data_IF_824214166402
#
_entry.id   IF_824214166402
#
_cell.length_a   1.000
_cell.length_b   1.000
_cell.length_c   1.000
_cell.angle_alpha   90.00
_cell.angle_beta   90.00
_cell.angle_gamma   90.00
#
_symmetry.space_group_name_H-M   'P 1'
#
loop_
_entity.id
_entity.type
_entity.pdbx_description
1 polymer ?
#
# COMPACT_ATOMS: atom_id res chain seq x y z
N UNK A 1 82.37 -24.36 -3.10
CA UNK A 1 82.04 -24.88 -4.47
C UNK A 1 80.35 -24.50 -3.72
N UNK A 2 79.68 -24.10 -4.41
CA UNK A 2 78.44 -24.13 -4.07
C UNK A 2 77.34 -24.71 -5.81
N UNK A 3 76.73 -25.32 -5.95
CA UNK A 3 75.87 -25.60 -6.75
C UNK A 3 74.22 -25.62 -6.38
N UNK A 4 73.60 -24.36 -6.34
CA UNK A 4 72.64 -24.05 -6.50
C UNK A 4 71.63 -25.14 -7.77
N UNK A 5 70.18 -25.74 -7.19
CA UNK A 5 69.89 -26.30 -8.02
C UNK A 5 68.28 -26.00 -8.21
N UNK A 6 68.14 -25.25 -9.87
CA UNK A 6 66.62 -24.85 -9.79
C UNK A 6 66.04 -25.65 -10.22
N UNK A 7 64.73 -25.62 -9.41
CA UNK A 7 63.36 -26.25 -9.55
C UNK A 7 62.74 -25.35 -10.06
N UNK A 8 62.41 -26.06 -11.12
CA UNK A 8 61.41 -25.35 -12.36
C UNK A 8 60.28 -26.34 -11.92
N UNK A 9 58.92 -25.58 -11.35
CA UNK A 9 57.64 -25.84 -11.34
C UNK A 9 56.55 -25.58 -12.35
N UNK A 10 56.60 -26.78 -13.34
CA UNK A 10 55.38 -27.04 -14.27
C UNK A 10 53.99 -26.10 -13.86
N UNK A 11 53.55 -24.92 -13.74
CA UNK A 11 52.21 -24.72 -13.24
C UNK A 11 50.91 -25.83 -14.62
N UNK A 12 50.33 -26.31 -14.41
CA UNK A 12 49.40 -27.23 -15.24
C UNK A 12 48.00 -26.21 -14.79
N UNK A 13 47.86 -25.94 -15.98
CA UNK A 13 46.13 -24.84 -16.13
C UNK A 13 45.66 -25.51 -16.45
N UNK A 14 44.55 -26.17 -15.26
CA UNK A 14 43.19 -26.83 -16.08
C UNK A 14 41.93 -26.08 -15.96
N UNK A 15 42.04 -25.93 -17.24
CA UNK A 15 40.76 -25.19 -17.96
C UNK A 15 39.22 -25.74 -17.22
N UNK A 16 38.74 -25.76 -16.21
CA UNK A 16 37.25 -25.82 -16.39
C UNK A 16 36.56 -25.05 -17.05
N UNK A 17 35.70 -25.86 -17.85
CA UNK A 17 34.94 -25.17 -18.67
C UNK A 17 33.73 -25.66 -17.95
N UNK A 18 33.23 -24.01 -17.20
CA UNK A 18 31.71 -23.90 -16.25
C UNK A 18 30.88 -23.39 -17.80
N UNK A 19 29.99 -24.94 -18.16
CA UNK A 19 28.93 -24.27 -18.66
C UNK A 19 28.21 -23.53 -17.64
N UNK A 20 27.83 -22.05 -18.34
CA UNK A 20 27.22 -21.19 -17.69
C UNK A 20 25.89 -21.28 -18.12
N UNK A 21 24.73 -21.75 -17.44
CA UNK A 21 23.67 -21.32 -17.66
C UNK A 21 23.70 -20.29 -17.35
N UNK A 22 23.07 -19.42 -18.48
CA UNK A 22 22.84 -17.93 -18.52
C UNK A 22 21.79 -17.36 -17.78
N UNK A 23 22.50 -17.20 -16.92
CA UNK A 23 21.39 -15.88 -15.90
C UNK A 23 21.96 -14.40 -16.64
N UNK A 24 20.84 -14.06 -17.29
CA UNK A 24 21.32 -12.82 -17.33
C UNK A 24 21.32 -12.19 -16.63
N UNK A 25 22.09 -10.92 -16.45
CA UNK A 25 22.80 -10.14 -15.67
C UNK A 25 21.11 -9.36 -15.31
N UNK A 26 20.48 -9.07 -13.99
CA UNK A 26 19.65 -8.82 -13.22
C UNK A 26 19.94 -6.89 -13.90
N UNK A 27 18.98 -6.63 -14.57
CA UNK A 27 19.30 -4.70 -14.42
C UNK A 27 19.09 -4.19 -13.15
N UNK A 28 19.87 -3.25 -12.80
CA UNK A 28 20.39 -2.78 -11.33
C UNK A 28 18.72 -2.62 -10.87
N UNK A 29 18.16 -3.35 -10.11
CA UNK A 29 16.80 -3.15 -9.50
C UNK A 29 17.20 -1.60 -8.51
N UNK A 30 16.28 -0.56 -9.04
CA UNK A 30 16.28 0.77 -8.29
C UNK A 30 15.98 0.00 -6.83
N UNK A 31 16.63 0.16 -5.65
CA UNK A 31 16.19 0.08 -4.35
C UNK A 31 14.86 1.13 -4.24
N UNK A 32 14.02 0.19 -3.52
CA UNK A 32 12.86 0.46 -2.98
C UNK A 32 13.22 1.73 -1.64
N UNK A 33 12.32 2.66 -1.90
CA UNK A 33 12.77 4.22 -0.88
C UNK A 33 12.08 3.21 0.18
N UNK A 34 13.08 3.76 1.52
CA UNK A 34 12.52 3.40 3.00
C UNK A 34 10.81 3.25 3.61
N UNK A 35 10.66 2.26 3.46
CA UNK A 35 9.23 2.39 4.35
C UNK A 35 8.57 1.69 3.03
N UNK A 36 9.04 1.05 1.83
CA UNK A 36 8.38 0.84 0.87
C UNK A 36 8.29 -0.69 0.56
N UNK A 37 7.68 -1.08 0.08
CA UNK A 37 7.50 -2.58 -0.57
C UNK A 37 8.16 -2.44 -1.63
N UNK A 38 9.33 -3.34 -1.89
CA UNK A 38 9.69 -3.33 -3.17
C UNK A 38 9.52 -4.16 -4.06
N UNK A 39 8.49 -3.84 -4.79
CA UNK A 39 7.65 -4.06 -5.98
C UNK A 39 7.03 -2.26 -6.73
N UNK A 40 7.16 -2.68 -8.26
CA UNK A 40 6.57 -1.60 -8.79
C UNK A 40 5.18 -1.83 -9.22
N UNK A 41 4.59 -0.61 -9.26
CA UNK A 41 2.90 -0.67 -9.71
C UNK A 41 2.53 0.49 -10.02
N UNK A 42 2.22 -0.14 -11.88
CA UNK A 42 1.62 0.97 -13.00
C UNK A 42 0.28 1.75 -12.24
N UNK A 43 0.51 2.96 -12.67
CA UNK A 43 -0.57 3.70 -11.96
C UNK A 43 -1.51 4.89 -13.30
N UNK A 44 -0.81 4.96 -14.18
CA UNK A 44 -0.83 4.93 -15.84
C UNK A 44 0.10 4.11 -16.55
N UNK A 45 -0.13 4.77 -17.81
CA UNK A 45 0.82 4.33 -18.93
C UNK A 45 2.45 4.59 -18.84
N UNK A 46 2.78 5.78 -18.32
CA UNK A 46 4.17 6.35 -18.05
C UNK A 46 4.84 6.69 -16.86
N UNK A 47 3.70 6.05 -15.58
CA UNK A 47 4.01 6.27 -14.16
C UNK A 47 3.72 4.88 -13.54
N UNK A 48 4.74 4.87 -12.37
CA UNK A 48 4.87 3.60 -11.56
C UNK A 48 5.10 4.29 -9.72
N UNK A 49 4.71 3.44 -9.53
CA UNK A 49 4.75 4.32 -7.66
C UNK A 49 4.91 2.32 -6.54
N UNK A 50 5.94 2.94 -5.77
CA UNK A 50 6.08 2.07 -4.80
C UNK A 50 4.68 2.18 -3.11
N UNK A 51 4.10 1.22 -2.78
CA UNK A 51 3.37 1.37 -1.77
C UNK A 51 4.29 1.26 -0.62
N UNK A 52 3.84 1.97 0.43
CA UNK A 52 3.88 1.74 1.60
C UNK A 52 3.86 0.38 2.16
N UNK A 53 5.05 -0.01 3.32
CA UNK A 53 5.24 -1.52 3.19
C UNK A 53 3.70 -2.10 4.79
N UNK A 54 3.06 -0.52 5.08
CA UNK A 54 2.02 -0.97 5.60
C UNK A 54 0.32 -0.38 5.61
N UNK A 55 -0.51 -0.50 6.38
CA UNK A 55 -1.32 0.63 6.46
C UNK A 55 -1.07 1.80 7.40
N UNK A 56 -1.44 3.22 7.00
CA UNK A 56 -0.92 4.03 7.82
C UNK A 56 -1.84 4.47 9.41
N UNK A 57 -0.48 4.65 10.26
CA UNK A 57 -1.11 4.49 11.57
C UNK A 57 -0.69 6.07 12.40
N UNK A 58 -1.77 6.00 13.40
CA UNK A 58 -1.03 7.78 14.22
C UNK A 58 -1.62 7.16 15.42
N UNK A 59 -0.44 7.86 16.17
CA UNK A 59 -0.77 7.82 17.75
C UNK A 59 -0.68 9.44 18.54
N UNK A 60 -1.83 9.63 18.91
CA UNK A 60 -2.58 10.66 19.48
C UNK A 60 -1.41 11.12 20.52
N UNK A 61 -1.40 10.37 21.50
CA UNK A 61 -0.28 10.55 22.68
C UNK A 61 0.54 11.53 21.73
N UNK A 62 1.46 10.67 21.07
CA UNK A 62 3.07 11.29 20.84
C UNK A 62 2.98 11.63 19.35
N UNK A 63 1.37 12.23 18.92
CA UNK A 63 1.72 12.97 17.69
C UNK A 63 2.86 12.47 16.56
N UNK A 64 2.39 11.17 16.72
CA UNK A 64 3.35 9.87 15.63
C UNK A 64 2.68 9.53 14.29
N UNK A 65 3.26 9.46 13.41
CA UNK A 65 3.15 8.77 12.27
C UNK A 65 3.44 7.62 12.11
N UNK A 66 3.11 6.02 11.57
CA UNK A 66 4.24 5.17 10.62
C UNK A 66 3.29 4.36 10.26
N UNK A 67 3.87 3.43 9.19
CA UNK A 67 3.46 2.11 8.37
C UNK A 67 3.10 1.03 9.80
N UNK A 68 2.25 0.20 9.62
CA UNK A 68 2.02 -0.76 10.26
C UNK A 68 3.22 -1.92 9.64
N UNK A 69 3.65 -2.47 10.65
CA UNK A 69 4.55 -3.63 10.89
C UNK A 69 4.72 -4.59 9.90
N UNK A 70 3.62 -5.19 9.90
CA UNK A 70 2.89 -6.14 9.04
C UNK A 70 1.95 -5.91 7.73
N UNK A 71 1.88 -5.84 7.23
CA UNK A 71 0.92 -5.75 5.98
C UNK A 71 -0.85 -6.14 6.32
N UNK A 72 -0.73 -7.35 7.01
CA UNK A 72 -2.26 -7.68 7.76
C UNK A 72 -2.55 -7.51 9.47
N UNK A 73 -1.76 -6.21 9.39
CA UNK A 73 -2.12 -5.87 10.62
C UNK A 73 -3.28 -4.73 10.55
N UNK A 74 -4.33 -5.09 11.24
CA UNK A 74 -5.24 -3.94 11.90
C UNK A 74 -6.06 -3.74 12.85
N UNK A 75 -6.02 -2.76 12.85
CA UNK A 75 -6.61 -2.29 14.48
C UNK A 75 -7.79 -2.40 14.72
N UNK A 76 -8.47 -3.32 15.45
CA UNK A 76 -10.07 -3.20 16.10
C UNK A 76 -10.33 -2.06 16.53
N UNK A 77 -11.44 -1.36 15.60
CA UNK A 77 -12.44 -0.46 16.33
C UNK A 77 -13.35 -0.61 16.87
N UNK A 78 -12.74 -0.40 18.51
CA UNK A 78 -13.77 -0.49 19.53
C UNK A 78 -14.63 1.00 19.41
N UNK A 79 -16.09 0.90 18.15
CA UNK A 79 -16.66 2.16 18.00
C UNK A 79 -17.39 2.95 19.60
N UNK A 80 -16.80 2.29 21.04
CA UNK A 80 -17.27 2.88 21.90
C UNK A 80 -15.62 3.82 22.64
N UNK A 81 -14.69 3.75 22.30
CA UNK A 81 -13.27 4.58 22.73
C UNK A 81 -13.82 5.63 22.37
N UNK A 82 -13.42 6.54 23.14
CA UNK A 82 -13.55 8.28 22.50
C UNK A 82 -11.99 8.09 22.27
N UNK A 83 -11.69 8.45 21.21
CA UNK A 83 -9.99 9.14 20.75
C UNK A 83 -9.89 10.36 21.08
N UNK A 84 -9.23 10.80 21.42
CA UNK A 84 -8.97 12.41 22.29
C UNK A 84 -7.12 12.43 21.80
N UNK A 85 -6.59 13.74 21.86
CA UNK A 85 -4.88 14.14 22.01
C UNK A 85 -4.30 13.42 23.00
N UNK A 86 -4.66 12.22 24.09
CA UNK A 86 -4.31 12.12 24.80
C UNK A 86 -4.62 10.70 25.11
N UNK A 87 -4.91 9.73 23.86
CA UNK A 87 -4.80 8.41 23.36
C UNK A 87 -3.61 8.18 23.03
N UNK A 88 -3.22 7.08 23.80
CA UNK A 88 -1.84 5.95 23.42
C UNK A 88 -1.80 5.27 22.94
N UNK A 89 -2.72 4.44 22.38
CA UNK A 89 -2.56 3.91 21.18
C UNK A 89 -2.75 3.82 19.81
N UNK A 90 -2.27 3.20 19.27
CA UNK A 90 -2.74 3.35 17.82
C UNK A 90 -3.66 3.56 17.18
N UNK A 91 -4.04 4.26 15.84
CA UNK A 91 -5.16 4.61 15.22
C UNK A 91 -4.75 4.05 13.83
N UNK A 92 -5.61 3.46 12.97
CA UNK A 92 -5.46 2.71 11.48
C UNK A 92 -6.05 3.25 10.63
N UNK A 93 -7.12 3.43 10.67
CA UNK A 93 -8.55 4.45 10.26
C UNK A 93 -9.28 6.06 10.57
N UNK A 94 -9.27 6.81 9.44
CA UNK A 94 -9.35 8.68 9.81
C UNK A 94 -10.23 8.80 8.51
N UNK A 95 -11.13 10.02 9.06
CA UNK A 95 -12.01 10.50 7.99
C UNK A 95 -11.35 11.46 7.40
N UNK A 96 -12.25 11.94 6.02
CA UNK A 96 -11.48 11.85 5.12
C UNK A 96 -10.90 13.54 4.91
N UNK A 97 -9.18 13.94 4.81
CA UNK A 97 -8.70 15.11 5.13
C UNK A 97 -8.26 15.20 6.69
N UNK A 98 -8.28 14.35 7.04
CA UNK A 98 -7.62 13.98 8.55
C UNK A 98 -6.53 14.26 8.80
N UNK A 99 -6.25 14.97 7.89
CA UNK A 99 -3.98 14.45 7.96
C UNK A 99 -3.41 15.35 9.47
N UNK A 100 -4.23 16.08 10.09
CA UNK A 100 -3.95 16.79 11.18
C UNK A 100 -3.36 18.31 10.66
N UNK A 101 -3.17 18.81 9.55
CA UNK A 101 -2.35 19.78 8.96
C UNK A 101 -3.28 20.76 8.11
N UNK A 102 -5.12 20.28 7.80
CA UNK A 102 -5.89 21.04 7.08
C UNK A 102 -6.54 21.81 7.60
N UNK A 103 -5.73 23.12 8.18
CA UNK A 103 -6.67 23.79 9.40
C UNK A 103 -7.86 24.65 8.28
N UNK A 104 -8.15 24.63 7.22
CA UNK A 104 -9.06 24.76 6.89
C UNK A 104 -10.65 24.39 7.14
N UNK A 105 -10.54 22.80 7.31
CA UNK A 105 -11.54 22.01 7.75
C UNK A 105 -12.13 22.14 9.04
N UNK A 106 -13.40 22.17 9.45
CA UNK A 106 -13.19 22.19 10.95
C UNK A 106 -12.83 21.05 11.70
N UNK A 107 -13.03 19.85 11.08
CA UNK A 107 -12.24 18.49 11.26
C UNK A 107 -11.16 17.92 10.58
N UNK A 108 -10.02 18.23 10.58
CA UNK A 108 -8.68 18.14 10.36
C UNK A 108 -8.11 17.44 11.58
N UNK A 109 -8.48 17.00 12.19
CA UNK A 109 -7.39 15.86 13.74
C UNK A 109 -7.17 14.90 12.88
N UNK A 110 -6.67 13.73 13.33
CA UNK A 110 -6.24 12.79 12.67
C UNK A 110 -7.89 11.72 13.36
N UNK A 111 -8.27 11.77 14.80
CA UNK A 111 -9.09 11.45 15.61
C UNK A 111 -10.58 12.21 15.73
N UNK A 112 -10.63 13.12 14.40
CA UNK A 112 -11.62 13.84 14.20
C UNK A 112 -12.82 13.04 14.51
N UNK A 113 -14.44 13.52 14.40
CA UNK A 113 -15.03 12.32 15.05
C UNK A 113 -16.46 13.55 15.25
N UNK A 114 -16.81 14.03 13.65
CA UNK A 114 -18.07 14.93 13.68
C UNK A 114 -19.18 13.94 12.61
N UNK A 115 -20.56 13.93 12.58
CA UNK A 115 -20.99 13.58 11.52
C UNK A 115 -21.50 14.21 10.34
N UNK A 116 -20.90 15.21 10.62
CA UNK A 116 -21.34 16.25 9.50
C UNK A 116 -20.26 16.26 8.27
N UNK A 117 -20.74 15.68 6.56
CA UNK A 117 -19.84 15.69 5.89
C UNK A 117 -19.08 16.89 5.28
N UNK A 118 -19.74 18.14 6.09
CA UNK A 118 -18.96 19.64 6.08
C UNK A 118 -18.29 19.89 6.69
N UNK A 119 -18.00 19.49 7.80
CA UNK A 119 -16.60 19.61 8.55
C UNK A 119 -15.31 18.98 8.46
N UNK A 120 -15.55 18.15 6.82
CA UNK A 120 -14.34 17.65 6.51
C UNK A 120 -14.34 17.43 5.08
N UNK A 121 -12.89 18.73 4.53
CA UNK A 121 -12.82 19.01 3.49
C UNK A 121 -11.57 18.68 2.84
N UNK A 122 -11.18 19.58 1.74
CA UNK A 122 -9.64 19.30 1.41
C UNK A 122 -9.22 20.90 1.77
N UNK A 123 -8.54 21.28 2.41
CA UNK A 123 -8.22 22.57 2.49
C UNK A 123 -8.84 24.05 2.37
N UNK A 124 -9.77 23.94 3.39
CA UNK A 124 -10.74 25.37 2.50
C UNK A 124 -11.46 25.40 1.22
N UNK A 125 -10.82 24.58 0.42
CA UNK A 125 -12.15 24.31 -0.96
C UNK A 125 -12.84 23.23 -1.35
N UNK A 126 -13.73 23.04 -1.46
CA UNK A 126 -14.87 21.91 -0.96
C UNK A 126 -14.69 21.01 -2.14
N UNK A 127 -13.91 21.49 -3.53
CA UNK A 127 -13.76 21.11 -4.62
C UNK A 127 -12.06 20.58 -4.68
N UNK A 128 -11.53 20.69 -3.94
CA UNK A 128 -10.21 20.77 -4.03
C UNK A 128 -9.75 18.85 -3.24
N UNK A 129 -8.80 18.74 -4.41
CA UNK A 129 -8.60 17.10 -3.70
C UNK A 129 -7.23 17.16 -2.80
N UNK A 130 -7.35 16.16 -2.08
CA UNK A 130 -6.61 16.11 -0.66
C UNK A 130 -5.13 16.64 -1.09
N UNK A 131 -4.27 16.45 -2.02
CA UNK A 131 -2.66 17.01 -2.51
C UNK A 131 -2.83 18.38 -3.02
N UNK A 132 -4.39 19.00 -3.26
CA UNK A 132 -4.37 20.25 -3.91
C UNK A 132 -3.41 21.34 -2.93
N UNK A 133 -3.34 22.54 -3.30
CA UNK A 133 -3.02 23.76 -2.44
C UNK A 133 -1.84 23.43 -1.40
N UNK A 134 -1.19 22.74 -1.84
CA UNK A 134 0.16 22.55 -1.21
C UNK A 134 0.65 20.84 -0.56
N UNK A 135 -0.70 20.25 -0.86
CA UNK A 135 -1.01 18.68 -0.20
C UNK A 135 -0.98 18.43 1.03
N UNK A 136 -1.32 20.13 1.70
CA UNK A 136 -1.59 19.40 3.47
C UNK A 136 -2.50 18.55 3.89
N UNK A 137 -3.22 18.50 3.11
CA UNK A 137 -4.79 17.42 3.44
C UNK A 137 -4.34 16.13 3.27
N UNK A 138 -3.59 16.16 2.41
CA UNK A 138 -2.74 14.88 2.73
C UNK A 138 -2.01 14.12 3.38
N UNK A 139 -1.81 12.51 4.18
CA UNK A 139 -1.36 12.14 4.59
C UNK A 139 -0.60 11.79 4.79
N UNK A 140 0.07 11.92 3.54
CA UNK A 140 1.53 11.71 2.62
C UNK A 140 2.39 13.01 3.22
N UNK A 141 1.60 14.18 3.54
CA UNK A 141 2.32 15.75 4.37
C UNK A 141 2.99 15.17 5.39
N UNK A 142 2.91 14.20 6.12
CA UNK A 142 2.72 14.09 7.14
C UNK A 142 4.63 13.26 7.47
N UNK A 143 4.96 13.17 8.49
CA UNK A 143 6.63 12.52 8.55
C UNK A 143 6.24 11.29 9.43
N UNK A 144 6.64 10.28 8.54
CA UNK A 144 6.45 8.97 8.59
C UNK A 144 7.73 8.41 9.62
N UNK A 145 8.09 8.10 10.63
CA UNK A 145 8.80 7.76 11.10
C UNK A 145 9.15 6.37 10.99
N UNK A 146 9.06 5.60 10.34
CA UNK A 146 9.28 4.62 9.44
C UNK A 146 9.00 4.17 8.21
N UNK A 147 9.28 5.70 7.13
CA UNK A 147 9.20 5.85 6.21
C UNK A 147 10.34 7.02 5.66
N UNK A 148 11.08 6.80 5.70
CA UNK A 148 11.90 7.89 5.36
C UNK A 148 11.85 8.94 6.41
N UNK A 149 10.73 9.61 7.12
CA UNK A 149 11.08 10.50 7.77
C UNK A 149 10.71 12.09 7.61
N UNK A 150 10.48 12.42 6.74
CA UNK A 150 10.56 13.45 5.71
C UNK A 150 8.93 13.57 5.35
N UNK A 151 8.45 15.22 5.29
CA UNK A 151 7.81 15.57 5.05
C UNK A 151 7.09 15.55 3.28
N UNK A 152 5.90 15.08 3.29
CA UNK A 152 5.50 14.83 1.56
C UNK A 152 6.23 14.05 0.39
N UNK A 153 7.19 12.82 1.30
CA UNK A 153 7.46 11.96 0.89
C UNK A 153 6.61 11.06 0.21
N UNK A 154 5.23 11.44 0.69
CA UNK A 154 4.55 9.95 0.21
C UNK A 154 3.21 10.60 0.25
N UNK A 155 2.18 10.19 -0.43
CA UNK A 155 0.56 10.74 -1.08
C UNK A 155 -0.12 9.85 -1.66
N UNK A 156 -1.54 9.37 -1.00
CA UNK A 156 -2.61 8.78 -1.45
C UNK A 156 -3.05 8.59 -3.07
N UNK A 157 -3.28 7.61 -3.69
CA UNK A 157 -3.57 7.60 -5.10
C UNK A 157 -4.59 8.31 -5.23
N UNK A 158 -5.18 8.26 -6.34
CA UNK A 158 -6.17 9.58 -6.62
C UNK A 158 -7.22 8.09 -7.07
N UNK A 159 -8.70 8.42 -7.31
CA UNK A 159 -9.49 7.19 -7.73
C UNK A 159 -8.95 6.74 -9.38
N UNK A 160 -8.30 7.62 -10.38
CA UNK A 160 -8.26 7.16 -11.26
C UNK A 160 -6.87 6.24 -11.09
N UNK A 161 -5.88 6.46 -10.60
CA UNK A 161 -4.84 5.76 -10.30
C UNK A 161 -5.25 4.13 -9.27
N UNK A 162 -5.78 4.30 -8.63
CA UNK A 162 -6.87 3.01 -7.92
C UNK A 162 -7.49 2.29 -9.10
N UNK A 163 -8.48 2.88 -9.78
CA UNK A 163 -8.73 2.30 -11.21
C UNK A 163 -8.00 1.95 -11.98
N UNK A 164 -6.72 2.54 -12.58
CA UNK A 164 -6.20 1.88 -13.49
C UNK A 164 -5.36 0.70 -12.22
N UNK A 165 -4.72 0.55 -11.18
CA UNK A 165 -4.38 -0.50 -10.69
C UNK A 165 -5.35 -1.75 -11.02
N UNK A 166 -6.39 -1.92 -10.31
CA UNK A 166 -7.28 -2.79 -10.65
C UNK A 166 -7.73 -3.48 -12.08
N UNK A 167 -8.35 -2.26 -13.01
CA UNK A 167 -8.99 -2.61 -13.99
C UNK A 167 -8.08 -2.30 -15.33
N UNK A 168 -7.16 -1.29 -15.61
CA UNK A 168 -6.72 -0.91 -16.99
C UNK A 168 -4.90 -1.44 -16.32
N UNK A 169 -4.45 -1.82 -15.83
CA UNK A 169 -3.19 -1.83 -15.34
C UNK A 169 -2.46 -3.57 -16.18
N UNK A 170 -1.31 -3.23 -17.14
CA UNK A 170 -0.50 -4.23 -17.62
C UNK A 170 0.10 -4.94 -16.91
N UNK A 171 0.51 -5.95 -16.52
CA UNK A 171 1.15 -7.02 -15.86
C UNK A 171 2.38 -7.90 -16.61
N UNK A 172 3.36 -8.17 -16.54
CA UNK A 172 4.09 -9.36 -17.08
C UNK A 172 3.03 -10.09 -17.45
N UNK A 173 2.60 -10.88 -16.34
CA UNK A 173 1.94 -12.47 -16.15
C UNK A 173 0.81 -12.04 -16.17
N UNK A 174 0.11 -10.66 -16.59
CA UNK A 174 -1.47 -10.71 -17.11
C UNK A 174 -2.17 -10.62 -15.67
N UNK A 175 -1.67 -11.15 -14.16
CA UNK A 175 -2.08 -11.19 -12.99
C UNK A 175 -2.13 -9.33 -11.98
N UNK A 176 -2.83 -8.74 -11.92
CA UNK A 176 -3.10 -7.85 -10.87
C UNK A 176 -3.47 -7.75 -9.38
N UNK A 177 -4.64 -8.82 -8.93
CA UNK A 177 -4.95 -9.10 -7.54
C UNK A 177 -5.20 -10.06 -7.53
N UNK A 178 -5.27 -10.49 -6.35
CA UNK A 178 -5.90 -11.94 -6.04
C UNK A 178 -6.64 -11.56 -4.51
N UNK A 179 -7.70 -12.20 -4.11
CA UNK A 179 -8.38 -12.49 -3.21
C UNK A 179 -7.49 -13.31 -1.81
N UNK A 180 -7.32 -13.24 -0.68
CA UNK A 180 -6.58 -14.03 -0.02
C UNK A 180 -6.92 -13.65 1.77
N UNK A 181 -6.39 -14.41 2.57
CA UNK A 181 -6.32 -14.84 3.80
C UNK A 181 -4.62 -14.72 4.08
N UNK A 182 -4.22 -14.06 5.00
CA UNK A 182 -2.69 -13.83 5.10
C UNK A 182 -2.45 -13.82 6.30
N UNK A 183 -2.19 -15.01 7.28
CA UNK A 183 -1.79 -15.15 8.45
C UNK A 183 -3.15 -14.10 9.40
N UNK A 184 -4.03 -15.35 8.81
CA UNK A 184 -6.10 -14.72 9.70
C UNK A 184 -6.34 -13.51 9.08
N UNK A 185 -5.59 -12.66 8.24
CA UNK A 185 -6.32 -11.35 7.91
C UNK A 185 -6.82 -11.77 6.57
N UNK A 186 -8.04 -11.35 6.53
CA UNK A 186 -8.61 -11.16 5.20
C UNK A 186 -8.14 -9.79 4.48
N UNK A 187 -8.16 -10.46 2.71
CA UNK A 187 -7.29 -9.17 2.16
C UNK A 187 -7.56 -9.07 0.98
N UNK A 188 -7.18 -8.41 -0.02
CA UNK A 188 -6.57 -8.46 -1.50
C UNK A 188 -4.99 -8.48 -1.50
N UNK A 189 -4.51 -9.41 -2.36
CA UNK A 189 -3.34 -9.06 -2.75
C UNK A 189 -3.00 -8.50 -4.19
N UNK A 190 -2.19 -7.09 -3.94
CA UNK A 190 -1.91 -6.95 -5.17
C UNK A 190 -0.57 -7.24 -6.12
N UNK A 191 -0.16 -7.54 -7.12
CA UNK A 191 0.78 -8.25 -7.85
C UNK A 191 1.56 -7.18 -8.20
N UNK A 192 2.93 -6.50 -7.92
CA UNK A 192 3.97 -5.60 -8.65
C UNK A 192 3.82 -6.33 -10.20
N UNK A 193 4.07 -5.34 -11.55
CA UNK A 193 4.04 -5.32 -12.84
C UNK A 193 5.37 -6.06 -13.14
N UNK A 194 5.76 -7.36 -12.90
CA UNK A 194 6.81 -8.48 -13.06
C UNK A 194 6.81 -9.26 -12.20
N UNK A 195 5.61 -9.37 -11.95
CA UNK A 195 5.34 -10.58 -11.02
C UNK A 195 5.36 -11.62 -12.18
N UNK A 196 5.91 -12.66 -11.60
CA UNK A 196 6.24 -14.59 -12.38
C UNK A 196 5.12 -15.24 -11.38
N UNK A 197 4.16 -15.67 -12.09
CA UNK A 197 3.13 -16.86 -11.75
C UNK A 197 3.80 -18.07 -11.00
N UNK A 198 5.42 -18.70 -11.72
CA UNK A 198 5.47 -19.60 -11.53
C UNK A 198 6.01 -19.53 -9.95
N UNK A 199 6.72 -18.46 -9.00
CA UNK A 199 6.61 -18.74 -8.07
C UNK A 199 5.76 -19.23 -7.01
N UNK A 200 4.33 -18.59 -7.49
CA UNK A 200 2.93 -19.11 -6.34
C UNK A 200 2.11 -19.28 -7.14
N UNK A 201 1.04 -20.18 -6.89
CA UNK A 201 0.52 -20.26 -8.04
C UNK A 201 -1.47 -19.97 -7.22
N UNK A 202 -1.23 -18.53 -7.73
CA UNK A 202 -2.89 -17.87 -6.99
C UNK A 202 -4.25 -18.45 -7.80
N UNK A 203 -5.10 -18.18 -7.29
CA UNK A 203 -6.45 -18.79 -8.21
C UNK A 203 -7.07 -17.56 -7.55
N UNK A 204 -8.32 -17.72 -8.79
CA UNK A 204 -9.03 -16.58 -9.18
C UNK A 204 -8.94 -14.90 -8.83
N UNK A 205 -8.09 -14.80 -9.47
CA UNK A 205 -6.82 -13.84 -10.20
C UNK A 205 -7.53 -12.88 -11.15
N UNK A 206 -7.58 -11.55 -10.66
CA UNK A 206 -8.70 -10.55 -11.22
C UNK A 206 -9.82 -10.62 -11.41
N UNK A 207 -10.50 -11.51 -10.25
CA UNK A 207 -12.06 -11.33 -9.95
C UNK A 207 -12.26 -10.19 -8.76
N UNK A 208 -13.21 -9.16 -9.40
CA UNK A 208 -13.49 -8.34 -8.40
C UNK A 208 -14.52 -8.99 -7.52
N UNK A 209 -15.34 -9.91 -8.13
CA UNK A 209 -16.20 -10.78 -7.47
C UNK A 209 -16.19 -11.96 -7.53
N UNK A 210 -15.78 -13.17 -6.36
CA UNK A 210 -15.88 -14.46 -6.21
C UNK A 210 -16.92 -14.67 -5.21
N UNK A 211 -17.55 -15.64 -5.65
CA UNK A 211 -18.89 -16.35 -5.20
C UNK A 211 -18.70 -17.47 -3.99
N UNK A 212 -17.79 -17.75 -4.05
CA UNK A 212 -17.72 -18.60 -2.78
C UNK A 212 -17.49 -18.49 -1.83
N UNK A 213 -18.08 -18.50 -0.69
CA UNK A 213 -17.32 -17.90 0.60
C UNK A 213 -16.21 -18.71 1.38
N UNK A 214 -15.39 -19.38 0.49
CA UNK A 214 -14.55 -19.83 0.75
C UNK A 214 -13.45 -19.12 0.34
N UNK A 215 -12.39 -18.43 0.84
CA UNK A 215 -11.09 -17.44 0.17
C UNK A 215 -10.46 -18.92 -0.26
N UNK A 216 -10.09 -19.24 -1.64
CA UNK A 216 -8.91 -20.25 -1.88
C UNK A 216 -7.50 -20.06 -1.70
N UNK A 217 -7.01 -18.35 -1.47
CA UNK A 217 -5.70 -18.67 -1.24
C UNK A 217 -5.50 -18.02 0.62
N UNK A 218 -5.32 -19.00 0.69
CA UNK A 218 -4.53 -18.83 2.33
C UNK A 218 -3.80 -19.03 2.61
N UNK A 219 -3.01 -18.29 2.95
CA UNK A 219 -1.80 -18.12 3.19
C UNK A 219 -0.74 -17.83 4.46
N UNK A 220 -0.04 -18.82 5.05
CA UNK A 220 0.82 -18.45 6.38
C UNK A 220 1.40 -17.40 5.94
N UNK A 221 1.92 -16.82 7.35
CA UNK A 221 2.75 -15.67 7.74
C UNK A 221 3.98 -16.01 7.02
N UNK A 222 4.22 -17.28 6.94
CA UNK A 222 6.29 -17.88 6.40
C UNK A 222 5.79 -17.55 5.03
N UNK A 223 5.05 -18.14 4.43
CA UNK A 223 5.11 -18.41 3.05
C UNK A 223 4.54 -16.42 2.66
N UNK A 224 3.98 -15.78 3.25
CA UNK A 224 3.71 -14.28 3.15
C UNK A 224 5.03 -13.54 3.11
N UNK A 225 5.86 -13.76 4.25
CA UNK A 225 6.75 -12.83 4.58
C UNK A 225 7.91 -13.48 3.08
N UNK A 226 7.98 -14.52 2.62
CA UNK A 226 8.50 -15.09 1.81
C UNK A 226 8.52 -14.31 0.49
N UNK A 227 6.80 -14.62 -0.03
CA UNK A 227 6.37 -13.68 -1.25
C UNK A 227 6.85 -12.41 -1.32
N UNK A 228 6.38 -11.47 -0.19
CA UNK A 228 6.42 -9.98 0.01
C UNK A 228 7.99 -9.49 0.25
N UNK A 229 8.83 -9.66 0.41
CA UNK A 229 10.36 -9.50 0.88
C UNK A 229 10.81 -9.56 -0.30
N UNK A 230 10.94 -10.93 -1.06
CA UNK A 230 11.48 -11.32 -2.22
C UNK A 230 10.63 -10.94 -3.39
N UNK A 231 9.39 -10.57 -3.54
CA UNK A 231 8.86 -10.20 -4.73
C UNK A 231 7.62 -8.98 -4.72
N UNK A 232 7.84 -8.16 -3.70
CA UNK A 232 6.92 -7.19 -3.49
C UNK A 232 5.74 -7.11 -3.49
N UNK A 233 5.14 -8.22 -3.21
CA UNK A 233 3.69 -8.11 -3.27
C UNK A 233 3.14 -7.28 -2.35
N UNK A 234 1.96 -6.76 -2.31
CA UNK A 234 0.68 -5.51 -1.49
C UNK A 234 0.02 -6.58 -0.86
N UNK A 235 -0.15 -6.71 0.67
CA UNK A 235 -1.46 -6.70 0.99
C UNK A 235 -2.41 -5.70 1.37
N UNK A 236 -3.27 -5.77 0.96
CA UNK A 236 -4.91 -4.70 1.17
C UNK A 236 -5.34 -5.68 2.26
N UNK A 237 -5.20 -5.24 3.84
CA UNK A 237 -6.06 -5.79 4.39
C UNK A 237 -7.31 -5.09 4.58
N UNK A 238 -8.11 -6.09 4.89
CA UNK A 238 -9.63 -5.71 4.97
C UNK A 238 -10.01 -6.10 6.79
N UNK A 239 -10.90 -5.39 7.23
CA UNK A 239 -11.51 -5.57 8.84
C UNK A 239 -13.19 -6.20 8.40
N UNK A 240 -13.76 -6.84 9.34
CA UNK A 240 -14.48 -7.77 9.18
C UNK A 240 -16.02 -6.72 8.38
N UNK A 241 -16.20 -5.92 8.79
CA UNK A 241 -17.11 -4.66 8.51
C UNK A 241 -17.40 -3.95 7.39
N UNK A 242 -16.85 -4.36 6.23
CA UNK A 242 -16.45 -3.61 5.09
C UNK A 242 -15.61 -2.28 4.89
N UNK A 243 -14.22 -2.52 4.90
CA UNK A 243 -13.28 -1.24 4.95
C UNK A 243 -13.21 -0.83 3.92
N UNK A 244 -13.21 0.54 3.41
CA UNK A 244 -12.62 1.15 1.92
C UNK A 244 -11.04 1.39 2.36
N UNK A 245 -10.38 1.88 1.56
CA UNK A 245 -9.36 2.50 1.76
C UNK A 245 -9.44 4.13 0.46
N UNK A 246 -9.16 5.28 1.38
CA UNK A 246 -9.54 6.71 0.94
C UNK A 246 -8.58 6.42 -0.49
N UNK A 247 -9.29 7.20 -1.31
CA UNK A 247 -8.61 8.19 -2.74
C UNK A 247 -8.30 9.60 -2.01
N UNK A 248 -7.33 10.22 -2.59
CA UNK A 248 -6.87 12.05 -2.74
C UNK A 248 -8.04 12.64 -3.31
N UNK A 249 -9.18 11.85 -4.35
CA UNK A 249 -9.49 12.19 -5.14
C UNK A 249 -10.88 13.45 -4.34
N UNK A 250 -11.67 14.51 -4.46
CA UNK A 250 -12.53 15.14 -4.47
C UNK A 250 -13.52 14.28 -5.20
N UNK A 251 -15.00 14.33 -4.78
CA UNK A 251 -16.24 13.68 -5.76
C UNK A 251 -16.78 15.25 -5.91
N UNK A 252 -16.71 15.88 -6.97
CA UNK A 252 -17.28 16.86 -7.66
C UNK A 252 -18.97 16.62 -7.96
N UNK A 253 -19.43 15.37 -7.89
CA UNK A 253 -20.97 15.67 -7.98
C UNK A 253 -21.71 15.83 -7.04
N UNK A 254 -22.51 17.51 -6.39
CA UNK A 254 -23.04 17.68 -5.73
C UNK A 254 -24.19 16.75 -4.79
N UNK A 255 -23.83 15.74 -4.72
CA UNK A 255 -24.22 14.96 -3.51
C UNK A 255 -23.99 14.93 -2.65
N UNK A 256 -24.65 14.60 -1.10
CA UNK A 256 -24.28 14.54 -0.32
C UNK A 256 -22.76 13.81 0.62
N UNK A 257 -22.51 13.06 -0.32
CA UNK A 257 -21.78 11.95 -0.48
C UNK A 257 -20.09 13.02 -1.07
N UNK A 258 -19.26 14.18 -0.28
CA UNK A 258 -18.41 14.01 -0.22
C UNK A 258 -16.86 13.12 -1.10
N UNK A 259 -17.12 12.04 -1.55
CA UNK A 259 -15.76 10.96 -1.28
C UNK A 259 -16.10 10.34 -2.77
N UNK A 260 -14.72 9.83 -2.83
CA UNK A 260 -14.55 8.25 -3.74
C UNK A 260 -13.73 7.86 -2.86
N UNK A 261 -13.83 6.48 -2.49
CA UNK A 261 -12.86 5.42 -1.93
C UNK A 261 -12.30 4.64 -3.03
N UNK A 262 -11.29 4.06 -2.92
CA UNK A 262 -10.51 3.21 -3.22
C UNK A 262 -11.19 2.10 -3.83
N UNK A 263 -12.07 1.57 -2.84
CA UNK A 263 -12.82 0.28 -3.15
C UNK A 263 -13.37 0.03 -1.69
N UNK A 264 -14.44 -0.79 -2.09
CA UNK A 264 -15.23 -1.34 -0.66
C UNK A 264 -14.90 -2.64 -1.21
N UNK A 265 -15.30 -3.26 0.42
CA UNK A 265 -15.19 -4.84 0.49
C UNK A 265 -16.60 -4.99 1.18
N UNK A 266 -17.48 -5.60 0.21
CA UNK A 266 -18.63 -6.29 1.27
C UNK A 266 -18.50 -7.51 1.82
N UNK A 267 -19.28 -7.59 3.23
CA UNK A 267 -18.74 -8.48 4.09
C UNK A 267 -19.73 -9.34 3.84
N UNK A 268 -20.28 -9.76 2.68
CA UNK A 268 -20.18 -11.13 2.14
C UNK A 268 -19.16 -11.57 0.93
N UNK A 269 -19.02 -12.55 0.91
CA UNK A 269 -17.65 -13.02 0.50
C UNK A 269 -17.36 -12.05 -0.82
N UNK A 270 -16.15 -11.14 -1.06
CA UNK A 270 -15.46 -10.92 -1.98
C UNK A 270 -15.93 -10.29 -3.54
N UNK A 271 -16.63 -9.00 -2.87
CA UNK A 271 -16.91 -7.54 -4.11
C UNK A 271 -15.39 -6.43 -4.00
N UNK A 272 -15.04 -6.28 -5.26
CA UNK A 272 -13.76 -5.35 -5.08
C UNK A 272 -14.81 -3.79 -5.85
N UNK A 273 -15.28 -3.05 -5.10
CA UNK A 273 -15.69 -1.80 -6.19
C UNK A 273 -14.56 -0.30 -6.04
N UNK A 274 -14.42 -0.17 -7.07
CA UNK A 274 -13.14 0.63 -7.53
C UNK A 274 -14.04 2.38 -7.59
N UNK A 275 -13.77 3.27 -6.86
CA UNK A 275 -14.18 4.78 -7.08
C UNK A 275 -15.75 4.83 -6.67
N UNK A 276 -15.95 3.74 -5.50
CA UNK A 276 -17.53 3.76 -4.89
C UNK A 276 -16.60 5.62 -4.21
N UNK A 277 -18.60 6.02 -4.03
CA UNK A 277 -18.67 7.06 -2.84
C UNK A 277 -18.71 6.53 -1.47
N UNK A 278 -18.26 7.12 -0.65
CA UNK A 278 -18.23 7.37 0.63
C UNK A 278 -18.51 8.42 1.36
N UNK A 279 -19.15 8.39 2.80
CA UNK A 279 -19.48 9.34 3.31
C UNK A 279 -17.84 10.04 4.11
N UNK A 280 -17.41 11.46 4.17
CA UNK A 280 -16.24 11.86 4.46
C UNK A 280 -15.63 11.65 5.88
N UNK A 281 -16.75 11.81 6.81
CA UNK A 281 -16.67 11.54 8.39
C UNK A 281 -17.07 9.81 8.55
N UNK A 282 -17.27 8.81 7.23
CA UNK A 282 -16.60 7.76 7.99
C UNK A 282 -15.27 7.72 8.21
N UNK A 283 -14.72 5.88 8.68
CA UNK A 283 -13.34 5.78 8.96
C UNK A 283 -12.69 4.59 7.55
N UNK A 284 -12.11 5.21 7.00
CA UNK A 284 -11.52 4.34 6.21
C UNK A 284 -10.17 4.30 6.08
N UNK A 285 -9.24 3.19 5.77
CA UNK A 285 -7.79 3.09 5.99
C UNK A 285 -6.92 3.96 4.79
N UNK A 286 -5.93 4.20 5.00
CA UNK A 286 -5.01 4.97 4.17
C UNK A 286 -3.83 3.95 3.94
N UNK A 287 -3.34 3.64 2.42
CA UNK A 287 -2.49 3.08 1.80
C UNK A 287 -1.45 4.09 1.39
N UNK A 288 -0.76 4.83 1.23
CA UNK A 288 -0.12 5.76 0.92
C UNK A 288 1.28 4.97 -0.16
N UNK A 289 1.51 5.64 -0.95
CA UNK A 289 2.97 5.51 -2.56
C UNK A 289 3.54 6.59 -2.46
N UNK A 290 5.03 6.30 -2.96
CA UNK A 290 5.85 6.86 -2.89
C UNK A 290 5.58 6.73 -4.82
N UNK A 291 6.15 8.03 -5.43
CA UNK A 291 6.47 7.68 -7.36
C UNK A 291 7.90 7.39 -7.63
N UNK A 292 7.83 6.44 -8.37
CA UNK A 292 9.01 5.86 -8.84
C UNK A 292 9.52 6.72 -9.77
N UNK A 293 10.80 7.53 -9.69
CA UNK A 293 11.27 8.52 -10.59
C UNK A 293 12.13 7.77 -11.72
#
# INVERSE_FOLDING_TARGET
MNRTLKATAAIMLMMVFAVGCGKQPMKPQKQAPEGAVDGLFSINENKQVYFSQGNLQYQPSSNTWQFAWNQYDCIDRNDYIVIDENYDEWIDAFAWGTSGNNHGAVCYQPWSNSENDADYFAYGDSVANLYDHTGQADWGYNRIRNGGNQTGQWRTLTKDEWEYIFDKRTTTSGARFAHAVVNNAFGIILFPDDWDPTVYSFVEVNKKKIFSPFITNVISETDWNALHYQYGLVLLPIYQRGCAYWSSSYNDKNDEYGLNCAFEMSTLPGFIFVGTNEYRHNKCYVRLVQDAD
#
